data_IF_553737718326
#
_entry.id   IF_553737718326
#
_cell.length_a   1.000
_cell.length_b   1.000
_cell.length_c   1.000
_cell.angle_alpha   90.00
_cell.angle_beta   90.00
_cell.angle_gamma   90.00
#
_symmetry.space_group_name_H-M   'P 1'
#
loop_
_entity.id
_entity.type
_entity.pdbx_description
1 polymer ?
#
# COMPACT_ATOMS: atom_id res chain seq x y z
N UNK A 1 -24.88 -14.53 0.00
CA UNK A 1 -25.01 -13.63 -1.18
C UNK A 1 -23.52 -12.47 -1.53
N UNK A 2 -22.95 -11.67 -2.06
CA UNK A 2 -22.24 -10.76 -2.13
C UNK A 2 -22.19 -9.24 -1.87
N UNK A 3 -21.53 -9.31 -0.64
CA UNK A 3 -21.50 -7.35 -0.27
C UNK A 3 -20.36 -6.59 -1.05
N UNK A 4 -21.12 -5.51 -1.04
CA UNK A 4 -20.17 -4.41 -1.28
C UNK A 4 -18.88 -4.06 -0.45
N UNK A 5 -17.75 -4.13 -0.46
CA UNK A 5 -17.12 -2.99 0.45
C UNK A 5 -16.38 -2.39 0.37
N UNK A 6 -15.76 -1.57 1.73
CA UNK A 6 -14.93 -0.26 1.06
C UNK A 6 -13.47 -0.29 1.88
N UNK A 7 -12.67 -0.16 1.08
CA UNK A 7 -10.72 -0.61 1.86
C UNK A 7 -10.27 0.65 2.05
N UNK A 8 -10.37 1.14 3.20
CA UNK A 8 -9.49 3.01 2.94
C UNK A 8 -8.28 2.31 3.34
N UNK A 9 -7.36 3.75 3.04
CA UNK A 9 -6.08 3.91 3.40
C UNK A 9 -5.53 3.62 4.95
N UNK A 10 -4.09 3.14 4.92
CA UNK A 10 -3.75 2.83 6.21
C UNK A 10 -3.34 4.32 6.86
N UNK A 11 -3.37 4.73 7.82
CA UNK A 11 -2.98 6.49 8.73
C UNK A 11 -1.39 6.81 7.90
N UNK A 12 -0.81 5.74 7.21
CA UNK A 12 0.30 6.43 6.66
C UNK A 12 0.62 5.94 4.88
N UNK A 13 -0.59 5.40 4.72
CA UNK A 13 -1.10 4.95 3.62
C UNK A 13 -1.29 5.75 2.11
N UNK A 14 -1.61 5.73 1.10
CA UNK A 14 -1.61 6.51 0.12
C UNK A 14 -2.94 5.90 -0.51
N UNK A 15 -3.74 6.95 -1.39
CA UNK A 15 -4.66 6.80 -2.07
C UNK A 15 -6.09 7.06 -1.68
N UNK A 16 -7.22 6.93 -2.18
CA UNK A 16 -8.33 7.61 -1.79
C UNK A 16 -9.51 6.60 -1.10
N UNK A 17 -9.02 4.93 -1.40
CA UNK A 17 -9.79 3.93 -0.61
C UNK A 17 -10.52 3.38 -2.03
N UNK A 18 -10.52 2.22 -1.75
CA UNK A 18 -11.28 1.55 -3.35
C UNK A 18 -12.73 0.74 -2.58
N UNK A 19 -13.68 1.26 -3.85
CA UNK A 19 -14.95 0.77 -3.32
C UNK A 19 -14.67 -0.88 -4.25
N UNK A 20 -15.02 -2.20 -3.69
CA UNK A 20 -14.32 -3.30 -4.31
C UNK A 20 -16.09 -4.23 -4.15
N UNK A 21 -16.49 -4.35 -5.30
CA UNK A 21 -17.74 -5.81 -5.22
C UNK A 21 -17.47 -6.67 -6.36
N UNK A 22 -17.59 -7.77 -5.64
CA UNK A 22 -17.90 -9.17 -6.86
C UNK A 22 -19.16 -9.02 -7.77
N UNK A 23 -18.52 -8.88 -8.86
CA UNK A 23 -19.08 -8.69 -10.05
C UNK A 23 -18.95 -9.24 -10.80
N UNK A 24 -20.10 -10.37 -11.71
CA UNK A 24 -19.79 -11.16 -12.91
C UNK A 24 -18.68 -12.33 -12.75
N UNK A 25 -17.88 -12.32 -13.03
CA UNK A 25 -17.37 -13.23 -12.82
C UNK A 25 -15.68 -13.02 -11.74
N UNK A 26 -15.70 -11.96 -11.76
CA UNK A 26 -14.39 -11.30 -10.62
C UNK A 26 -15.03 -11.26 -9.22
N UNK A 27 -15.23 -12.62 -8.87
CA UNK A 27 -14.89 -13.30 -7.36
C UNK A 27 -13.74 -13.63 -6.46
N UNK A 28 -12.84 -13.70 -7.01
CA UNK A 28 -11.70 -14.07 -6.25
C UNK A 28 -10.79 -12.49 -5.34
N UNK A 29 -10.24 -12.60 -4.67
CA UNK A 29 -9.44 -12.05 -3.81
C UNK A 29 -8.33 -12.82 -4.47
N UNK A 30 -7.16 -12.48 -4.35
CA UNK A 30 -5.57 -12.94 -4.31
C UNK A 30 -4.73 -12.39 -3.35
N UNK A 31 -4.62 -13.08 -2.91
CA UNK A 31 -3.26 -12.69 -1.58
C UNK A 31 -1.53 -13.11 -2.08
N UNK A 32 -1.27 -12.41 -2.64
CA UNK A 32 0.40 -12.36 -3.07
C UNK A 32 1.12 -11.54 -2.13
N UNK A 33 0.95 -12.15 -0.55
CA UNK A 33 2.06 -11.61 0.26
C UNK A 33 3.11 -13.09 0.64
N UNK A 34 3.96 -12.71 1.48
CA UNK A 34 4.99 -13.26 2.32
C UNK A 34 3.96 -14.85 3.49
N UNK A 35 4.12 -15.95 3.26
CA UNK A 35 3.51 -16.52 4.53
C UNK A 35 2.01 -17.04 4.18
N UNK A 36 1.61 -16.58 3.11
CA UNK A 36 0.25 -17.54 2.46
C UNK A 36 -0.88 -16.34 2.55
N UNK A 37 -2.07 -16.70 3.02
CA UNK A 37 -3.04 -15.96 2.87
C UNK A 37 -2.77 -14.74 3.97
N UNK A 38 -2.74 -13.32 3.76
CA UNK A 38 -2.73 -12.07 4.66
C UNK A 38 -4.40 -12.31 5.75
N UNK A 39 -4.47 -11.48 6.48
CA UNK A 39 -5.23 -11.49 7.22
C UNK A 39 -6.25 -10.40 7.08
N UNK A 40 -5.61 -9.15 6.27
CA UNK A 40 -6.17 -8.39 5.04
C UNK A 40 -7.22 -9.18 3.74
N UNK A 41 -6.64 -9.71 2.92
CA UNK A 41 -7.44 -10.66 2.03
C UNK A 41 -8.45 -11.30 2.95
N UNK A 42 -7.98 -12.24 3.94
CA UNK A 42 -9.62 -12.88 4.23
C UNK A 42 -10.02 -12.36 4.97
N UNK A 43 -10.10 -11.27 5.35
CA UNK A 43 -11.22 -9.99 6.20
C UNK A 43 -11.92 -9.40 4.69
N UNK A 44 -11.17 -9.40 3.61
CA UNK A 44 -11.98 -8.76 2.33
C UNK A 44 -12.83 -9.65 1.90
N UNK A 45 -12.53 -10.98 1.71
CA UNK A 45 -12.85 -12.47 1.57
C UNK A 45 -14.21 -12.52 2.44
N UNK A 46 -14.26 -12.27 3.81
CA UNK A 46 -15.27 -12.50 4.99
C UNK A 46 -16.41 -11.86 4.69
N UNK A 47 -15.76 -10.05 4.43
CA UNK A 47 -17.00 -9.17 4.41
C UNK A 47 -17.70 -9.60 3.16
N UNK A 48 -16.67 -9.39 1.93
CA UNK A 48 -17.49 -9.74 0.61
C UNK A 48 -18.30 -10.77 0.14
N UNK A 49 -17.51 -12.05 0.54
CA UNK A 49 -18.20 -12.98 0.55
C UNK A 49 -17.84 -13.87 -0.53
N UNK A 50 -16.45 -13.04 -1.04
CA UNK A 50 -15.24 -14.10 -2.03
C UNK A 50 -14.46 -15.12 -1.63
N UNK A 51 -14.12 -15.32 -2.62
CA UNK A 51 -12.87 -16.50 -2.49
C UNK A 51 -12.00 -15.86 -2.45
N UNK A 52 -10.95 -15.77 -1.45
CA UNK A 52 -9.71 -15.92 -1.30
C UNK A 52 -8.28 -16.52 -1.56
N UNK A 53 -7.37 -16.47 -2.45
CA UNK A 53 -6.67 -17.81 -2.97
C UNK A 53 -5.28 -17.21 -2.60
N UNK A 54 -4.49 -18.00 -2.25
CA UNK A 54 -2.75 -17.92 -2.45
C UNK A 54 -2.00 -17.22 -3.39
N UNK A 55 -1.82 -16.25 -4.05
CA UNK A 55 -1.85 -15.93 -5.66
C UNK A 55 -0.15 -16.94 -5.97
N UNK A 56 1.17 -16.65 -4.91
CA UNK A 56 1.77 -17.87 -5.40
C UNK A 56 2.15 -18.70 -4.91
N UNK A 57 0.87 -20.06 -4.84
CA UNK A 57 0.55 -21.04 -5.02
C UNK A 57 -0.47 -21.62 -6.10
N UNK A 58 -0.74 -20.37 -6.32
CA UNK A 58 -2.27 -20.87 -7.68
C UNK A 58 -2.03 -19.65 -8.70
N UNK A 59 -2.44 -20.46 -9.80
CA UNK A 59 -2.67 -19.23 -10.62
C UNK A 59 -3.91 -19.01 -10.71
N UNK A 60 -4.62 -17.75 -11.00
CA UNK A 60 -6.39 -17.14 -11.09
C UNK A 60 -6.15 -16.53 -12.33
N UNK A 61 -6.36 -16.69 -12.91
CA UNK A 61 -7.01 -16.12 -14.32
C UNK A 61 -7.61 -14.27 -14.02
N UNK A 62 -6.98 -13.23 -15.15
CA UNK A 62 -7.24 -12.31 -14.45
C UNK A 62 -8.70 -11.00 -14.39
N UNK A 63 -9.49 -12.23 -15.31
CA UNK A 63 -11.03 -11.69 -15.50
C UNK A 63 -11.90 -11.99 -14.42
N UNK A 64 -10.75 -12.85 -13.55
CA UNK A 64 -11.40 -13.88 -12.23
C UNK A 64 -11.23 -12.72 -11.07
N UNK A 65 -10.23 -11.99 -10.99
CA UNK A 65 -9.74 -11.71 -9.58
C UNK A 65 -10.85 -10.15 -9.53
N UNK A 66 -10.84 -9.92 -8.41
CA UNK A 66 -11.76 -8.75 -8.05
C UNK A 66 -10.44 -7.62 -7.51
N UNK A 67 -9.25 -8.35 -6.75
CA UNK A 67 -8.72 -7.47 -5.54
C UNK A 67 -7.35 -8.31 -5.91
N UNK A 68 -5.97 -7.27 -5.67
CA UNK A 68 -4.81 -8.47 -5.35
C UNK A 68 -4.36 -7.67 -4.22
N UNK A 69 -3.92 -8.35 -2.90
CA UNK A 69 -3.81 -7.78 -1.92
C UNK A 69 -2.23 -8.53 -1.80
N UNK A 70 -1.59 -7.33 -1.69
CA UNK A 70 0.25 -7.84 -2.03
C UNK A 70 1.01 -6.79 -0.66
N UNK A 71 2.21 -7.20 -0.40
CA UNK A 71 3.24 -6.80 0.77
C UNK A 71 4.41 -6.08 -0.07
N UNK A 72 4.26 -5.38 -0.83
CA UNK A 72 5.37 -4.82 -1.83
C UNK A 72 5.78 -3.69 -1.78
N UNK A 73 6.73 -3.24 -1.23
CA UNK A 73 7.57 -1.96 -1.11
C UNK A 73 8.49 -1.60 -1.68
N UNK A 74 8.49 -2.39 -2.77
CA UNK A 74 9.10 -1.62 -4.58
C UNK A 74 8.05 -1.59 -5.30
N UNK A 75 8.85 -1.00 -6.56
CA UNK A 75 7.86 -0.53 -7.61
C UNK A 75 7.04 -1.45 -8.58
N UNK A 76 7.25 -2.49 -8.31
CA UNK A 76 6.68 -4.18 -9.43
C UNK A 76 5.28 -4.22 -9.36
N UNK A 77 4.99 -5.06 -8.58
CA UNK A 77 3.80 -5.47 -7.62
C UNK A 77 2.43 -4.16 -7.69
N UNK A 78 2.89 -3.14 -7.35
CA UNK A 78 2.24 -2.07 -6.99
C UNK A 78 1.82 -1.44 -8.43
N UNK A 79 3.06 -1.63 -9.40
CA UNK A 79 2.28 -0.98 -10.86
C UNK A 79 1.81 -1.80 -11.77
N UNK A 80 2.05 -3.52 -11.37
CA UNK A 80 2.01 -4.09 -12.60
C UNK A 80 0.54 -4.70 -11.95
N UNK A 81 -0.33 -4.71 -11.18
CA UNK A 81 -1.62 -5.16 -11.14
C UNK A 81 -2.81 -3.90 -11.42
N UNK A 82 -2.02 -2.08 -10.81
CA UNK A 82 -3.11 -1.39 -11.45
C UNK A 82 -2.78 -1.43 -13.20
N UNK A 83 -1.54 -1.38 -13.48
CA UNK A 83 -1.40 -1.71 -15.59
C UNK A 83 -2.69 -2.37 -16.00
N UNK A 84 -2.83 -3.59 -14.74
CA UNK A 84 -3.71 -4.95 -15.62
C UNK A 84 -5.51 -4.51 -15.55
N UNK A 85 -5.37 -3.47 -14.41
CA UNK A 85 -7.01 -2.81 -14.30
C UNK A 85 -7.43 -3.66 -13.18
N UNK A 86 -6.42 -3.92 -12.51
CA UNK A 86 -7.04 -5.17 -11.19
C UNK A 86 -6.71 -4.16 -9.83
N UNK A 87 -7.97 -3.89 -9.35
CA UNK A 87 -7.66 -3.14 -7.77
C UNK A 87 -7.03 -3.49 -6.63
N UNK A 88 -5.70 -3.02 -6.36
CA UNK A 88 -4.62 -3.49 -5.45
C UNK A 88 -4.56 -2.99 -4.70
N UNK A 89 -4.30 -3.56 -3.28
CA UNK A 89 -4.10 -3.39 -1.74
C UNK A 89 -2.88 -3.63 -1.65
N UNK A 90 -2.31 -2.61 -0.73
CA UNK A 90 -0.65 -2.97 -0.14
C UNK A 90 -1.07 -2.75 1.12
N UNK A 91 -0.56 -3.65 1.79
CA UNK A 91 -0.34 -3.75 3.41
C UNK A 91 0.53 -2.96 4.21
N UNK A 92 1.63 -2.55 2.90
CA UNK A 92 3.01 -1.77 3.27
C UNK A 92 2.40 -0.10 3.28
N UNK A 93 3.11 0.55 3.72
CA UNK A 93 2.68 2.32 3.61
C UNK A 93 3.94 2.40 1.78
N UNK A 94 3.50 2.66 1.24
CA UNK A 94 3.82 2.43 -0.05
C UNK A 94 3.24 3.78 -1.14
N UNK A 95 4.09 4.83 -1.56
CA UNK A 95 3.29 5.25 -2.90
C UNK A 95 3.94 5.14 -3.83
N UNK A 96 3.55 6.24 -4.94
CA UNK A 96 3.57 5.41 -6.23
C UNK A 96 5.31 6.00 -6.66
N UNK A 97 5.70 5.11 -7.57
CA UNK A 97 7.12 5.78 -7.58
C UNK A 97 7.92 4.43 -8.49
N UNK A 98 8.91 5.13 -9.57
CA UNK A 98 9.63 4.51 -10.64
C UNK A 98 8.24 4.65 -11.79
N UNK A 99 8.81 3.41 -13.18
CA UNK A 99 8.29 3.64 -14.34
C UNK A 99 6.80 3.13 -14.35
N UNK A 100 6.36 2.44 -13.32
CA UNK A 100 4.63 1.67 -13.25
C UNK A 100 3.60 2.99 -12.87
N UNK A 101 4.47 4.13 -11.92
CA UNK A 101 3.80 5.04 -11.17
C UNK A 101 2.84 5.70 -11.84
N UNK A 102 2.27 5.56 -13.20
CA UNK A 102 1.50 6.33 -14.25
C UNK A 102 0.34 5.50 -13.92
N UNK A 103 0.46 4.52 -13.92
CA UNK A 103 -0.60 3.12 -13.67
C UNK A 103 -1.15 3.58 -12.05
N UNK A 104 -0.69 3.70 -11.29
CA UNK A 104 -0.86 3.39 -9.66
C UNK A 104 -1.75 4.86 -10.01
N UNK A 105 -3.05 5.04 -9.61
CA UNK A 105 -3.78 6.13 -9.67
C UNK A 105 -4.40 5.61 -8.34
N UNK A 106 -5.16 6.59 -7.47
CA UNK A 106 -6.13 6.70 -6.46
C UNK A 106 -7.22 5.70 -6.45
N UNK A 107 -7.70 5.93 -8.06
CA UNK A 107 -9.27 4.84 -8.00
C UNK A 107 -9.11 3.56 -8.10
N UNK A 108 -7.50 3.04 -8.52
CA UNK A 108 -7.18 1.67 -8.49
C UNK A 108 -6.23 1.11 -7.29
N UNK A 109 -5.47 1.86 -6.51
CA UNK A 109 -4.70 1.39 -5.46
C UNK A 109 -4.71 2.21 -4.21
N UNK A 110 -4.16 1.56 -3.23
CA UNK A 110 -4.73 1.46 -1.84
C UNK A 110 -3.60 0.93 -0.76
N UNK A 111 -2.80 1.54 -0.09
CA UNK A 111 -1.66 1.01 0.70
C UNK A 111 -1.79 1.80 2.01
N UNK A 112 -1.14 0.86 2.58
CA UNK A 112 -1.04 0.52 4.53
C UNK A 112 -2.36 0.24 5.03
N UNK A 113 -2.65 -0.28 4.42
CA UNK A 113 -4.23 -1.36 4.86
C UNK A 113 -3.90 -1.79 5.88
N UNK A 114 -4.45 -2.25 7.01
CA UNK A 114 -4.97 -3.12 7.85
C UNK A 114 -6.47 -3.51 7.93
N UNK A 115 -7.04 -4.73 8.80
CA UNK A 115 -7.82 -5.13 8.68
C UNK A 115 -9.11 -5.05 9.49
N UNK A 116 -8.59 -3.07 9.96
CA UNK A 116 -9.55 -2.39 10.70
C UNK A 116 -9.94 -1.44 9.64
N UNK A 117 -9.29 -1.16 8.56
CA UNK A 117 -9.09 -0.26 7.29
C UNK A 117 -10.77 -0.79 6.31
N UNK A 118 -11.13 -1.93 6.71
CA UNK A 118 -12.20 -2.64 5.60
C UNK A 118 -13.32 -2.50 6.09
N UNK A 119 -14.36 -2.59 5.45
CA UNK A 119 -15.95 -2.13 6.25
C UNK A 119 -17.14 -2.43 4.80
N UNK A 120 -17.88 -2.79 5.47
CA UNK A 120 -19.12 -3.16 4.18
C UNK A 120 -19.85 -1.71 3.76
N UNK A 121 -19.95 -1.56 2.49
CA UNK A 121 -20.72 -0.35 2.29
C UNK A 121 -21.78 -0.51 2.11
N UNK A 122 -23.19 0.06 3.00
CA UNK A 122 -24.82 0.22 3.53
C UNK A 122 -24.57 -0.42 4.36
N UNK A 123 -23.63 -0.97 5.30
CA UNK A 123 -23.87 -0.92 6.89
C UNK A 123 -23.28 0.20 7.57
N UNK A 124 -23.99 1.49 8.08
CA UNK A 124 -23.20 2.47 8.38
C UNK A 124 -22.94 1.74 9.65
N UNK A 125 -21.25 1.56 9.67
CA UNK A 125 -20.99 1.66 11.27
C UNK A 125 -20.74 2.97 11.57
N UNK A 126 -21.50 2.97 12.66
CA UNK A 126 -21.33 4.70 13.42
C UNK A 126 -20.21 4.27 14.64
N UNK A 127 -19.01 4.68 13.85
CA UNK A 127 -17.84 5.00 14.48
C UNK A 127 -16.97 6.20 14.23
N UNK A 128 -17.07 7.03 14.79
CA UNK A 128 -16.12 8.47 15.08
C UNK A 128 -15.63 8.73 14.06
N UNK A 129 -16.28 9.80 13.40
CA UNK A 129 -15.63 11.37 13.42
C UNK A 129 -14.78 11.93 14.34
N UNK A 130 -13.57 12.18 13.92
CA UNK A 130 -12.79 13.17 14.63
C UNK A 130 -11.79 13.77 13.55
N UNK A 131 -13.10 14.93 13.08
CA UNK A 131 -12.23 16.40 12.91
C UNK A 131 -10.92 16.68 12.77
N UNK A 132 -11.10 17.28 11.63
CA UNK A 132 -9.97 18.59 11.25
C UNK A 132 -9.83 19.41 12.36
N UNK A 133 -8.65 19.29 12.64
CA UNK A 133 -8.24 20.70 13.09
C UNK A 133 -6.48 21.38 13.04
N UNK A 134 -6.57 22.28 11.63
CA UNK A 134 -5.13 22.87 11.49
C UNK A 134 -5.38 23.69 12.58
N UNK A 135 -3.87 24.24 12.76
CA UNK A 135 -3.46 25.36 12.30
C UNK A 135 -2.04 25.47 11.93
N UNK A 136 -1.54 26.20 10.59
CA UNK A 136 -0.38 26.23 10.15
C UNK A 136 0.11 27.17 11.41
N UNK A 137 1.48 27.20 11.42
CA UNK A 137 2.73 27.92 11.00
C UNK A 137 3.67 27.60 9.92
N UNK A 138 3.78 28.16 8.88
CA UNK A 138 4.77 28.81 8.32
C UNK A 138 6.28 28.30 8.57
N UNK A 139 7.64 27.83 7.96
CA UNK A 139 8.72 28.05 7.91
C UNK A 139 9.59 26.74 7.94
N UNK A 140 10.17 26.70 6.73
CA UNK A 140 11.63 26.66 6.66
C UNK A 140 12.68 25.45 7.26
N UNK A 141 12.98 24.26 6.76
CA UNK A 141 14.61 24.06 6.56
C UNK A 141 14.58 22.63 5.97
N UNK A 142 14.45 22.52 4.63
CA UNK A 142 15.47 21.49 3.91
C UNK A 142 16.40 21.05 4.54
N UNK A 143 16.62 20.16 5.38
CA UNK A 143 18.07 19.23 5.54
C UNK A 143 18.08 18.43 4.46
N UNK A 144 19.09 18.98 3.55
CA UNK A 144 19.30 18.24 1.99
C UNK A 144 21.02 17.04 2.77
N UNK A 145 20.70 16.06 2.21
CA UNK A 145 21.21 14.38 2.32
C UNK A 145 22.68 15.05 2.04
N UNK A 146 23.25 16.37 1.36
CA UNK A 146 24.26 16.91 0.93
C UNK A 146 25.21 17.01 2.38
N UNK A 147 24.57 17.09 3.38
CA UNK A 147 25.22 17.41 4.74
C UNK A 147 26.24 16.47 5.47
N UNK A 148 25.09 15.50 5.33
CA UNK A 148 25.99 14.43 6.51
C UNK A 148 26.80 13.52 4.99
N UNK A 149 27.40 13.41 4.10
CA UNK A 149 27.64 13.13 3.05
C UNK A 149 29.40 13.85 3.04
N UNK A 150 29.28 14.84 3.33
CA UNK A 150 30.39 16.23 3.56
C UNK A 150 31.06 16.39 5.27
N UNK A 151 30.44 15.97 6.19
CA UNK A 151 31.01 15.47 7.27
C UNK A 151 32.00 14.27 7.45
N UNK A 152 31.19 12.65 6.95
CA UNK A 152 32.06 11.36 6.71
C UNK A 152 33.36 12.20 6.21
N UNK A 153 32.95 12.91 5.03
CA UNK A 153 34.50 12.78 4.42
C UNK A 153 35.64 13.42 4.94
N UNK A 154 35.65 14.89 5.34
CA UNK A 154 36.25 15.49 6.42
C UNK A 154 36.87 14.45 7.58
N UNK A 155 36.13 13.34 8.50
CA UNK A 155 36.62 12.81 9.34
C UNK A 155 37.77 11.56 9.03
N UNK A 156 37.72 11.30 7.79
CA UNK A 156 38.38 10.36 7.19
C UNK A 156 39.39 10.59 7.12
N UNK A 157 39.43 11.72 6.21
CA UNK A 157 40.65 12.73 6.20
C UNK A 157 41.76 12.96 7.02
N UNK A 158 41.30 13.54 7.96
CA UNK A 158 41.93 13.66 9.22
C UNK A 158 42.14 12.88 9.87
N UNK A 159 41.72 11.62 10.10
CA UNK A 159 42.13 10.45 10.81
C UNK A 159 43.29 9.62 9.97
N UNK A 160 43.41 9.73 8.20
CA UNK A 160 44.67 9.08 7.47
C UNK A 160 45.45 10.05 7.82
N UNK A 161 45.53 11.27 8.36
CA UNK A 161 46.94 12.70 8.12
C UNK A 161 47.55 12.09 9.41
N UNK A 162 46.86 11.84 10.67
CA UNK A 162 47.68 11.31 11.97
C UNK A 162 48.16 9.96 12.00
N UNK A 163 47.65 8.79 11.00
CA UNK A 163 48.83 8.06 11.14
C UNK A 163 49.92 7.87 9.96
N UNK A 164 50.26 8.87 9.59
CA UNK A 164 51.31 8.99 8.66
C UNK A 164 52.61 9.97 9.59
N UNK A 165 52.02 10.48 10.54
CA UNK A 165 53.27 11.24 11.11
C UNK A 165 53.82 10.61 12.88
N UNK A 166 53.98 9.30 12.51
CA UNK A 166 54.30 8.51 13.76
C UNK A 166 55.27 7.47 13.59
#
# INVERSE_FOLDING_TARGET
MYKKIFVKKGSNGWGKGLEIQPEGKKVKIISVTGGGIHPVAQKMADLSGAEVIDGFKNSVPEEEIMAAVIDCGGTARIGVYPMKNIPTVDVLNTSPSGPLAKNITEDIFVSGVSPKDIEVVGEASEDKEAEENQPEPDQAEEETFDGKYAQAKAEHEEEASKKIAN
#
